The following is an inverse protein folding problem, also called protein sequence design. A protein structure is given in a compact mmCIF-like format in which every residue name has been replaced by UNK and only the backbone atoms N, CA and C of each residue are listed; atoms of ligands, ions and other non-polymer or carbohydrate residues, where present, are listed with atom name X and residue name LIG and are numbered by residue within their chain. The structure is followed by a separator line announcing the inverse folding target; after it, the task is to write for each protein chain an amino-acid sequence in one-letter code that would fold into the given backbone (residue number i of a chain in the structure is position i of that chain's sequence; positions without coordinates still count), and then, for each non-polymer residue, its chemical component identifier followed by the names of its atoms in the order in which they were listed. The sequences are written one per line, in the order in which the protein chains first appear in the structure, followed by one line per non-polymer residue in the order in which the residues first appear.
data_IF_309240744264
#
_entry.id   IF_309240744264
#
_cell.length_a   1.000
_cell.length_b   1.000
_cell.length_c   1.000
_cell.angle_alpha   90.00
_cell.angle_beta   90.00
_cell.angle_gamma   90.00
#
_symmetry.space_group_name_H-M   'P 1'
#
loop_
_entity.id
_entity.type
_entity.pdbx_description
1 polymer ?
#
# COMPACT_ATOMS: atom_id res chain seq x y z
N UNK A 1 14.67 -71.68 -17.84
CA UNK A 1 14.28 -72.02 -18.84
C UNK A 1 12.34 -71.99 -18.53
N UNK A 2 11.70 -71.21 -18.99
CA UNK A 2 10.08 -71.86 -19.19
C UNK A 2 9.24 -71.95 -18.03
N UNK A 3 8.57 -71.02 -17.36
CA UNK A 3 7.11 -70.88 -17.29
C UNK A 3 6.50 -72.30 -17.27
N UNK A 4 5.52 -72.68 -15.92
CA UNK A 4 3.74 -72.29 -16.03
C UNK A 4 3.35 -72.65 -15.08
N UNK A 5 1.82 -71.56 -14.74
CA UNK A 5 0.70 -71.97 -14.24
C UNK A 5 -0.02 -73.59 -14.02
N UNK A 6 -0.45 -73.05 -12.75
CA UNK A 6 -1.99 -73.38 -12.26
C UNK A 6 -2.43 -75.35 -12.71
N UNK A 7 -2.83 -75.73 -11.38
CA UNK A 7 -4.84 -75.85 -11.72
C UNK A 7 -5.08 -76.09 -10.30
N UNK A 8 -6.79 -75.63 -10.35
CA UNK A 8 -7.55 -76.06 -8.89
C UNK A 8 -8.50 -77.29 -9.04
N UNK A 9 -8.70 -77.62 -8.15
CA UNK A 9 -9.60 -78.57 -8.06
C UNK A 9 -10.59 -78.45 -6.65
N UNK A 10 -12.04 -78.20 -6.91
CA UNK A 10 -12.95 -78.15 -5.91
C UNK A 10 -13.51 -79.46 -5.67
N UNK A 11 -13.61 -79.14 -4.27
CA UNK A 11 -14.80 -80.45 -3.42
C UNK A 11 -16.32 -79.32 -2.48
N UNK A 12 -17.38 -79.93 -3.63
CA UNK A 12 -18.57 -79.19 -2.72
C UNK A 12 -18.89 -79.72 -1.55
N UNK A 13 -19.75 -79.25 -0.73
CA UNK A 13 -21.11 -79.68 -0.03
C UNK A 13 -21.79 -78.35 0.13
N UNK A 14 -23.24 -79.12 -0.43
CA UNK A 14 -24.33 -78.77 -0.12
C UNK A 14 -25.09 -77.70 0.97
N UNK A 15 -26.68 -77.43 0.52
CA UNK A 15 -27.02 -76.18 1.51
C UNK A 15 -28.16 -76.42 2.85
N UNK A 16 -28.48 -75.59 3.41
CA UNK A 16 -29.49 -75.35 4.07
C UNK A 16 -30.17 -74.50 3.64
N UNK A 17 -31.56 -74.49 3.98
CA UNK A 17 -32.77 -73.63 3.64
C UNK A 17 -33.17 -72.11 4.17
N UNK A 18 -33.59 -71.26 4.35
CA UNK A 18 -33.28 -70.07 4.12
C UNK A 18 -34.30 -69.55 5.52
N UNK A 19 -33.37 -68.85 6.22
CA UNK A 19 -34.21 -67.75 7.36
C UNK A 19 -34.52 -66.29 6.68
N UNK A 20 -35.72 -66.50 6.35
CA UNK A 20 -36.54 -65.16 5.70
C UNK A 20 -36.99 -64.51 7.12
N UNK A 21 -36.96 -64.49 8.08
CA UNK A 21 -37.23 -63.64 9.91
C UNK A 21 -36.72 -62.71 10.10
N UNK A 22 -35.25 -62.91 9.75
CA UNK A 22 -34.26 -61.67 10.40
C UNK A 22 -34.11 -60.29 9.31
N UNK A 23 -34.57 -60.65 8.31
CA UNK A 23 -34.23 -59.59 7.66
C UNK A 23 -34.66 -58.42 7.55
N UNK A 24 -36.22 -58.31 8.06
CA UNK A 24 -37.09 -57.41 8.16
C UNK A 24 -36.59 -56.23 9.18
N UNK A 25 -36.22 -57.01 10.32
CA UNK A 25 -36.04 -56.13 11.44
C UNK A 25 -34.48 -55.17 11.81
N UNK A 26 -34.20 -56.07 10.40
CA UNK A 26 -32.62 -55.07 10.10
C UNK A 26 -32.68 -53.95 9.59
N UNK A 27 -33.29 -53.99 8.43
CA UNK A 27 -33.77 -52.92 7.15
C UNK A 27 -34.70 -52.02 8.01
N UNK A 28 -35.70 -52.30 8.65
CA UNK A 28 -36.14 -51.38 9.20
C UNK A 28 -35.56 -50.51 10.18
N UNK A 29 -34.85 -51.15 11.27
CA UNK A 29 -33.66 -50.41 11.93
C UNK A 29 -32.83 -49.37 11.25
N UNK A 30 -32.06 -49.87 10.13
CA UNK A 30 -31.74 -49.28 8.79
C UNK A 30 -32.39 -47.84 8.59
N UNK A 31 -33.38 -47.78 8.24
CA UNK A 31 -34.57 -46.68 8.11
C UNK A 31 -34.33 -45.83 9.16
N UNK A 32 -35.22 -46.37 10.12
CA UNK A 32 -35.32 -45.45 11.22
C UNK A 32 -33.76 -44.39 11.26
N UNK A 33 -32.71 -45.32 11.37
CA UNK A 33 -30.84 -44.66 11.50
C UNK A 33 -30.95 -43.74 10.67
N UNK A 34 -31.63 -44.09 9.42
CA UNK A 34 -31.26 -43.04 8.20
C UNK A 34 -31.76 -41.83 8.33
N UNK A 35 -33.59 -42.02 8.32
CA UNK A 35 -34.31 -40.92 8.74
C UNK A 35 -34.23 -40.25 9.82
N UNK A 36 -33.74 -40.80 10.84
CA UNK A 36 -33.55 -39.79 12.35
C UNK A 36 -31.73 -38.70 11.98
N UNK A 37 -31.23 -39.75 10.94
CA UNK A 37 -30.16 -38.71 10.63
C UNK A 37 -30.08 -37.59 9.63
N UNK A 38 -31.00 -38.04 8.95
CA UNK A 38 -32.06 -36.89 7.86
C UNK A 38 -32.56 -35.98 8.54
N UNK A 39 -33.11 -36.37 9.11
CA UNK A 39 -33.80 -34.85 9.83
C UNK A 39 -32.93 -34.46 11.13
N UNK A 40 -31.97 -34.90 11.75
CA UNK A 40 -30.73 -34.24 12.31
C UNK A 40 -30.11 -32.83 11.48
N UNK A 41 -29.51 -33.82 10.10
CA UNK A 41 -28.93 -32.87 9.15
C UNK A 41 -29.66 -31.92 8.81
N UNK A 42 -31.09 -31.82 8.30
CA UNK A 42 -32.28 -31.01 8.79
C UNK A 42 -32.18 -30.08 9.48
N UNK A 43 -32.60 -30.37 10.76
CA UNK A 43 -32.28 -29.71 11.95
C UNK A 43 -31.45 -28.57 12.02
N UNK A 44 -30.08 -29.42 11.43
CA UNK A 44 -28.98 -28.50 11.55
C UNK A 44 -28.54 -27.77 10.53
N UNK A 45 -29.04 -28.09 9.13
CA UNK A 45 -29.27 -26.97 8.00
C UNK A 45 -30.12 -25.67 8.20
N UNK A 46 -31.30 -26.39 9.02
CA UNK A 46 -32.51 -25.23 9.36
C UNK A 46 -31.67 -23.86 10.32
N UNK A 47 -31.25 -24.44 11.67
CA UNK A 47 -30.71 -23.86 12.97
C UNK A 47 -29.56 -22.89 12.13
N UNK A 48 -28.72 -23.26 11.16
CA UNK A 48 -27.63 -22.80 10.61
C UNK A 48 -28.13 -22.04 9.18
N UNK A 49 -29.40 -22.03 8.59
CA UNK A 49 -30.13 -21.07 7.88
C UNK A 49 -30.57 -19.75 8.51
N UNK A 50 -31.46 -20.33 9.92
CA UNK A 50 -31.80 -19.23 10.66
C UNK A 50 -30.80 -18.43 11.43
N UNK A 51 -29.39 -18.20 11.36
CA UNK A 51 -28.83 -17.65 12.30
C UNK A 51 -28.30 -16.78 10.68
N UNK A 52 -27.90 -17.35 9.24
CA UNK A 52 -27.89 -16.77 8.03
C UNK A 52 -29.47 -16.13 7.83
N UNK A 53 -29.73 -15.41 7.96
CA UNK A 53 -31.24 -15.07 7.54
C UNK A 53 -30.80 -13.86 6.42
N UNK A 54 -31.60 -14.54 5.33
CA UNK A 54 -31.27 -13.19 3.99
C UNK A 54 -32.58 -12.23 4.45
N UNK A 55 -32.63 -11.63 5.30
CA UNK A 55 -33.52 -10.49 5.80
C UNK A 55 -33.30 -9.38 6.63
N UNK A 56 -32.48 -9.11 6.55
CA UNK A 56 -31.96 -7.42 6.20
C UNK A 56 -32.18 -7.00 5.00
N UNK A 57 -33.01 -6.55 4.63
CA UNK A 57 -33.42 -5.71 3.44
C UNK A 57 -33.04 -4.76 4.43
N UNK A 58 -31.86 -3.88 4.36
CA UNK A 58 -30.94 -2.35 4.18
C UNK A 58 -32.03 -1.90 3.16
N UNK A 59 -33.67 -1.44 3.58
CA UNK A 59 -34.38 -0.52 2.96
C UNK A 59 -33.26 1.32 3.06
N UNK A 60 -32.45 1.27 2.08
CA UNK A 60 -32.60 2.53 1.99
C UNK A 60 -33.51 3.45 1.89
N UNK A 61 -34.08 3.94 2.37
CA UNK A 61 -35.40 4.59 2.76
C UNK A 61 -34.39 6.33 2.61
N UNK A 62 -34.03 6.38 1.06
CA UNK A 62 -33.79 7.97 0.54
C UNK A 62 -35.28 8.62 0.76
N UNK A 63 -35.58 9.12 1.98
CA UNK A 63 -36.65 9.94 2.15
C UNK A 63 -35.42 11.06 2.39
N UNK A 64 -35.62 12.07 1.04
CA UNK A 64 -34.63 13.52 1.14
C UNK A 64 -34.88 14.07 2.45
N UNK A 65 -33.91 14.75 2.63
CA UNK A 65 -34.17 15.29 4.39
C UNK A 65 -34.87 16.71 3.76
N UNK A 66 -35.93 16.55 4.77
CA UNK A 66 -37.21 18.04 4.43
C UNK A 66 -36.31 18.47 5.54
N UNK A 67 -35.91 20.09 5.54
CA UNK A 67 -35.66 21.16 6.25
C UNK A 67 -36.44 21.01 7.49
N UNK A 68 -35.66 21.04 8.82
CA UNK A 68 -36.24 21.07 10.17
C UNK A 68 -36.25 22.68 10.17
N UNK A 69 -37.70 23.30 10.71
CA UNK A 69 -37.48 24.72 11.06
C UNK A 69 -36.87 24.84 12.38
N UNK A 70 -36.24 26.28 12.46
CA UNK A 70 -35.50 26.84 13.46
C UNK A 70 -36.68 26.55 14.88
N UNK A 71 -36.10 25.74 15.53
CA UNK A 71 -36.45 25.72 17.03
C UNK A 71 -35.65 26.84 17.97
N UNK A 72 -36.20 27.75 18.68
CA UNK A 72 -35.61 28.96 19.59
C UNK A 72 -34.04 27.95 20.60
N UNK A 73 -33.29 28.51 20.38
CA UNK A 73 -32.07 28.50 21.50
C UNK A 73 -32.94 29.11 22.73
N UNK A 74 -32.74 27.86 23.62
CA UNK A 74 -32.59 28.18 25.03
C UNK A 74 -31.21 28.14 25.26
N UNK A 75 -30.65 29.53 26.54
CA UNK A 75 -29.41 29.77 26.90
C UNK A 75 -29.11 28.68 28.38
N UNK A 76 -28.23 28.32 28.07
CA UNK A 76 -27.40 27.03 29.38
C UNK A 76 -27.47 27.79 31.29
N UNK A 77 -28.45 27.97 31.54
CA UNK A 77 -27.94 28.33 33.40
C UNK A 77 -26.51 27.64 33.77
N UNK A 78 -26.12 28.58 34.33
CA UNK A 78 -24.39 27.66 35.08
C UNK A 78 -25.16 27.22 36.17
N UNK A 79 -24.37 25.92 36.59
CA UNK A 79 -23.77 25.68 38.08
C UNK A 79 -23.22 24.25 38.13
N UNK A 80 -21.89 24.30 38.41
CA UNK A 80 -21.35 23.58 39.77
C UNK A 80 -20.57 22.32 39.09
N UNK A 81 -19.33 22.43 38.84
CA UNK A 81 -17.94 21.36 38.83
C UNK A 81 -18.02 20.13 39.43
N UNK A 82 -17.18 19.68 38.32
CA UNK A 82 -16.43 18.52 38.40
C UNK A 82 -15.42 18.67 37.33
N UNK A 83 -13.97 18.51 37.67
CA UNK A 83 -12.76 18.74 36.50
C UNK A 83 -12.80 17.61 35.86
N UNK A 84 -13.22 18.00 34.27
CA UNK A 84 -12.92 16.91 33.32
C UNK A 84 -11.23 16.87 33.20
N UNK A 85 -11.05 15.49 32.68
CA UNK A 85 -9.39 15.09 32.62
C UNK A 85 -9.00 16.09 31.62
N UNK A 86 -8.18 17.03 31.51
CA UNK A 86 -7.53 17.06 30.55
C UNK A 86 -6.79 16.37 29.19
N UNK A 87 -7.85 15.72 28.87
CA UNK A 87 -7.37 15.03 27.44
C UNK A 87 -7.03 16.31 26.65
N UNK A 88 -5.88 17.22 26.48
CA UNK A 88 -5.20 18.16 24.88
C UNK A 88 -6.52 18.36 24.26
N UNK A 89 -7.64 19.42 24.21
CA UNK A 89 -8.39 19.48 23.33
C UNK A 89 -8.26 20.92 23.38
N UNK A 90 -8.02 21.46 21.50
CA UNK A 90 -7.66 22.48 21.17
C UNK A 90 -7.10 22.81 20.57
N UNK A 91 -6.10 22.93 19.43
CA UNK A 91 -4.85 23.23 18.62
C UNK A 91 -5.04 22.49 17.13
N UNK A 92 -5.08 20.94 17.06
CA UNK A 92 -5.06 19.98 16.44
C UNK A 92 -7.06 20.16 15.41
N UNK A 93 -8.14 20.57 16.20
CA UNK A 93 -9.27 20.43 15.70
C UNK A 93 -10.14 21.66 15.31
N UNK A 94 -9.08 22.80 15.28
CA UNK A 94 -10.08 23.77 14.59
C UNK A 94 -9.06 24.21 13.15
N UNK A 95 -10.23 24.28 12.06
CA UNK A 95 -9.51 24.54 10.96
C UNK A 95 -10.34 26.24 11.09
N UNK A 96 -9.18 26.81 10.54
CA UNK A 96 -9.27 28.80 10.68
C UNK A 96 -10.49 29.14 9.98
N UNK A 97 -11.29 29.95 10.17
CA UNK A 97 -12.24 30.33 8.65
C UNK A 97 -12.23 30.59 7.31
N UNK A 98 -10.35 31.12 7.40
CA UNK A 98 -9.68 31.56 6.48
C UNK A 98 -10.03 30.58 4.99
N UNK A 99 -10.26 31.83 4.16
CA UNK A 99 -10.11 30.53 2.46
C UNK A 99 -8.88 29.95 2.40
N UNK A 100 -8.95 29.53 1.89
CA UNK A 100 -7.34 28.41 1.69
C UNK A 100 -8.04 27.46 0.17
N UNK A 101 -6.99 26.88 -0.56
CA UNK A 101 -7.24 26.77 -1.87
C UNK A 101 -8.01 25.24 -2.08
N UNK A 102 -8.37 24.63 -0.53
CA UNK A 102 -9.49 23.88 -0.72
C UNK A 102 -10.88 24.79 -1.09
N UNK A 103 -11.17 25.57 -0.70
CA UNK A 103 -12.85 26.36 -1.27
C UNK A 103 -13.03 26.41 -2.51
N UNK A 104 -11.55 26.14 -3.51
CA UNK A 104 -11.64 26.34 -4.83
C UNK A 104 -13.04 25.35 -5.33
N UNK A 105 -13.57 25.24 -5.87
CA UNK A 105 -14.45 24.11 -6.32
C UNK A 105 -13.73 23.46 -7.82
N UNK A 106 -12.91 24.17 -8.61
CA UNK A 106 -12.22 23.43 -9.49
C UNK A 106 -10.99 22.86 -8.62
N UNK A 107 -10.56 22.81 -7.79
CA UNK A 107 -9.73 21.64 -7.28
C UNK A 107 -9.48 20.35 -7.12
N UNK A 108 -8.47 19.52 -7.35
CA UNK A 108 -8.67 18.29 -7.98
C UNK A 108 -8.28 17.37 -7.25
N UNK A 109 -7.92 16.41 -7.15
CA UNK A 109 -6.97 15.21 -6.77
C UNK A 109 -6.61 14.36 -8.04
N UNK A 110 -6.76 14.53 -9.18
CA UNK A 110 -6.78 13.42 -10.12
C UNK A 110 -5.80 13.71 -11.38
N UNK A 111 -4.78 12.82 -11.58
CA UNK A 111 -3.75 12.71 -12.15
C UNK A 111 -3.92 13.31 -13.64
N UNK A 112 -5.31 13.43 -14.22
CA UNK A 112 -5.40 13.42 -15.65
C UNK A 112 -5.86 15.10 -15.87
N UNK A 113 -5.71 16.39 -15.02
CA UNK A 113 -5.88 17.49 -15.04
C UNK A 113 -4.21 18.07 -14.78
N UNK A 114 -4.48 18.79 -15.68
CA UNK A 114 -3.07 19.49 -15.76
C UNK A 114 -2.72 20.04 -14.34
N UNK A 115 -1.30 20.33 -14.13
CA UNK A 115 -0.37 20.48 -12.73
C UNK A 115 -1.50 21.77 -12.33
N UNK A 116 -1.45 21.59 -10.65
CA UNK A 116 -2.27 22.52 -10.25
C UNK A 116 -1.11 23.78 -10.02
N UNK A 117 -1.58 24.80 -10.53
CA UNK A 117 -0.27 26.48 -10.70
C UNK A 117 -0.59 27.13 -9.32
N UNK A 118 0.97 27.88 -9.07
CA UNK A 118 1.08 28.32 -7.63
C UNK A 118 0.72 27.50 -6.32
N UNK A 119 1.27 26.51 -6.75
CA UNK A 119 1.44 25.05 -5.66
C UNK A 119 2.26 25.49 -4.76
N UNK A 120 3.21 26.09 -4.96
CA UNK A 120 4.06 26.47 -3.41
C UNK A 120 3.65 28.14 -2.54
N UNK A 121 3.32 29.18 -3.45
CA UNK A 121 2.32 29.99 -2.80
C UNK A 121 0.63 29.17 -2.03
N UNK A 122 0.39 28.39 -2.55
CA UNK A 122 -1.06 27.78 -2.41
C UNK A 122 -0.53 27.17 -0.85
N UNK A 123 0.50 26.47 -0.78
CA UNK A 123 0.85 25.66 0.26
C UNK A 123 0.67 26.33 1.27
N UNK A 124 2.11 27.34 1.12
CA UNK A 124 2.81 28.76 1.91
C UNK A 124 1.70 29.37 2.89
N UNK A 125 0.52 29.84 2.32
CA UNK A 125 -0.69 30.39 2.31
C UNK A 125 -1.65 29.53 3.38
N UNK A 126 -1.60 28.31 3.11
CA UNK A 126 -2.38 27.09 4.09
C UNK A 126 -1.33 27.05 5.25
N UNK A 127 -0.08 27.01 5.03
CA UNK A 127 0.73 26.80 6.12
C UNK A 127 0.48 27.82 7.85
N UNK A 128 0.27 29.28 6.87
CA UNK A 128 0.47 30.50 7.37
C UNK A 128 -1.02 30.27 8.51
N UNK A 129 -1.56 29.71 7.95
CA UNK A 129 -2.83 29.58 9.07
C UNK A 129 -3.29 28.32 9.98
N UNK A 130 -1.92 27.25 9.52
CA UNK A 130 -1.92 26.34 10.50
C UNK A 130 -0.35 26.13 10.83
N UNK A 131 -0.36 26.74 12.06
CA UNK A 131 1.18 27.28 12.61
C UNK A 131 1.65 25.70 13.32
N UNK A 132 0.86 25.06 13.83
CA UNK A 132 0.75 23.69 14.58
C UNK A 132 1.26 22.48 13.41
N UNK A 133 1.26 22.55 12.21
CA UNK A 133 1.66 21.42 11.05
C UNK A 133 3.01 22.47 10.07
N UNK A 134 3.06 23.52 10.42
CA UNK A 134 4.10 24.21 9.68
C UNK A 134 5.65 23.52 10.16
N UNK A 135 5.76 22.20 10.39
CA UNK A 135 7.54 21.98 11.10
C UNK A 135 8.38 21.51 9.67
N UNK A 136 9.47 21.79 9.62
CA UNK A 136 10.25 21.86 8.59
C UNK A 136 10.02 20.22 8.20
N UNK A 137 10.66 19.86 7.06
CA UNK A 137 10.85 17.95 6.89
C UNK A 137 9.93 17.53 7.03
N UNK A 138 8.39 17.78 7.16
CA UNK A 138 7.74 16.43 7.97
C UNK A 138 7.26 15.74 6.04
N UNK A 139 7.57 13.77 6.57
CA UNK A 139 7.77 13.05 5.97
C UNK A 139 6.14 12.39 6.16
N UNK A 140 5.80 12.21 5.17
CA UNK A 140 4.36 11.39 4.59
C UNK A 140 5.02 10.08 4.00
N UNK A 141 4.87 8.99 4.43
CA UNK A 141 5.41 7.77 3.72
C UNK A 141 4.00 7.13 3.01
N UNK A 142 4.05 7.07 1.99
CA UNK A 142 3.49 6.16 1.48
C UNK A 142 3.42 4.65 0.77
N UNK A 143 2.67 4.22 1.05
CA UNK A 143 2.60 2.61 0.67
C UNK A 143 1.64 2.00 0.22
N UNK A 144 1.09 0.92 -0.84
CA UNK A 144 -0.13 0.41 -1.17
C UNK A 144 -0.14 -0.90 -1.66
N UNK A 145 -1.36 -1.30 -1.68
CA UNK A 145 -1.08 -2.26 -2.54
C UNK A 145 -3.15 -2.55 -3.37
N UNK A 146 -2.89 -3.59 -4.49
CA UNK A 146 -3.95 -4.00 -5.12
C UNK A 146 -5.06 -3.79 -3.86
N UNK A 147 -6.83 -3.46 -4.33
CA UNK A 147 -7.80 -3.26 -3.41
C UNK A 147 -7.97 -5.03 -3.16
N UNK A 148 -8.06 -5.80 -3.85
CA UNK A 148 -8.45 -7.17 -4.00
C UNK A 148 -7.09 -8.04 -3.55
N UNK A 149 -7.73 -9.33 -2.85
CA UNK A 149 -7.23 -10.49 -2.33
C UNK A 149 -5.88 -10.97 -3.13
N UNK A 150 -5.00 -10.93 -2.79
CA UNK A 150 -3.21 -11.88 -3.46
C UNK A 150 -3.93 -12.89 -4.35
N UNK A 151 -3.26 -13.49 -5.47
CA UNK A 151 -3.48 -14.42 -5.90
C UNK A 151 -2.71 -15.72 -5.34
N UNK A 152 -2.02 -15.30 -4.41
CA UNK A 152 -0.90 -16.23 -3.77
C UNK A 152 -1.89 -15.87 -2.00
N UNK A 153 -2.27 -16.88 -1.71
CA UNK A 153 -2.74 -16.94 -0.25
C UNK A 153 -2.06 -16.44 0.68
N UNK A 154 -0.24 -16.76 0.24
CA UNK A 154 0.70 -15.88 1.04
C UNK A 154 1.14 -14.21 0.81
N UNK A 155 0.50 -14.21 -0.25
CA UNK A 155 0.55 -12.71 -0.70
C UNK A 155 0.41 -11.32 0.56
N UNK A 156 -0.86 -11.93 0.57
CA UNK A 156 -1.54 -11.00 2.01
C UNK A 156 -0.86 -10.99 3.55
N UNK A 157 -0.56 -12.20 3.61
CA UNK A 157 0.42 -12.29 5.10
C UNK A 157 1.69 -11.57 4.87
N UNK A 158 2.47 -11.13 3.48
CA UNK A 158 3.44 -10.80 3.03
C UNK A 158 3.23 -9.56 3.27
N UNK A 159 2.15 -8.82 2.66
CA UNK A 159 1.84 -7.14 2.54
C UNK A 159 1.20 -6.79 4.20
N UNK A 160 0.52 -7.75 4.94
CA UNK A 160 0.51 -7.95 6.08
C UNK A 160 2.06 -7.09 7.40
N UNK A 161 3.23 -8.49 6.71
CA UNK A 161 4.29 -8.32 7.84
C UNK A 161 4.81 -6.91 6.82
N UNK A 162 5.07 -7.06 5.65
CA UNK A 162 6.02 -5.28 5.02
C UNK A 162 5.03 -4.39 5.70
N UNK A 163 4.00 -3.99 5.71
CA UNK A 163 2.80 -2.77 6.41
C UNK A 163 3.17 -2.74 7.91
N UNK A 164 3.38 -3.80 8.61
CA UNK A 164 3.78 -3.27 10.22
C UNK A 164 5.28 -2.97 10.18
N UNK A 165 6.38 -3.38 9.36
CA UNK A 165 7.86 -2.90 9.24
C UNK A 165 7.52 -1.78 9.19
N UNK A 166 6.86 -0.81 8.05
CA UNK A 166 7.18 -0.10 7.66
C UNK A 166 6.20 1.54 8.80
N UNK A 167 5.02 0.95 9.53
CA UNK A 167 4.68 1.38 10.53
C UNK A 167 5.77 1.40 12.13
N UNK A 168 5.97 0.67 12.03
CA UNK A 168 7.16 0.61 12.93
C UNK A 168 8.31 1.55 13.03
N UNK A 169 8.93 1.39 11.58
CA UNK A 169 9.96 2.31 10.87
C UNK A 169 9.81 3.85 11.78
N UNK A 170 7.83 4.01 10.59
CA UNK A 170 7.32 5.86 10.91
C UNK A 170 7.10 6.38 12.47
N UNK A 171 6.90 5.33 13.01
CA UNK A 171 6.82 5.13 14.41
C UNK A 171 7.89 5.79 15.10
N UNK A 172 8.94 5.15 14.60
CA UNK A 172 9.95 5.30 15.96
C UNK A 172 10.59 6.94 15.18
N UNK A 173 10.71 7.19 13.97
CA UNK A 173 11.04 8.18 13.39
C UNK A 173 10.21 10.01 13.37
N UNK A 174 9.00 9.03 13.92
CA UNK A 174 8.02 10.41 13.84
C UNK A 174 7.35 10.87 12.26
N UNK A 175 7.40 9.94 11.27
CA UNK A 175 6.99 10.31 10.13
C UNK A 175 5.21 9.67 10.31
N UNK A 176 4.02 10.20 9.38
CA UNK A 176 3.45 10.02 8.85
C UNK A 176 3.20 8.62 8.01
N UNK A 177 2.25 8.00 7.89
CA UNK A 177 1.87 6.69 7.01
C UNK A 177 0.75 6.71 6.52
N UNK A 178 0.48 6.60 5.22
CA UNK A 178 -0.57 6.21 4.40
C UNK A 178 -0.26 4.81 3.56
N UNK A 179 -2.03 4.22 3.72
CA UNK A 179 -1.66 2.72 3.10
C UNK A 179 -2.68 3.20 1.70
N UNK A 180 -2.85 3.12 0.82
CA UNK A 180 -3.16 3.35 -0.38
C UNK A 180 -3.52 1.62 -0.89
N UNK A 181 -5.01 1.32 -0.47
CA UNK A 181 -5.42 -0.15 -1.22
C UNK A 181 -6.41 0.49 -2.26
N UNK A 182 -6.42 1.55 -2.89
CA UNK A 182 -7.49 1.90 -3.51
C UNK A 182 -7.08 2.34 -5.36
N UNK A 183 -7.50 1.99 -6.24
CA UNK A 183 -7.36 2.58 -7.39
C UNK A 183 -7.53 3.39 -7.85
N UNK A 184 -6.30 4.84 -7.60
CA UNK A 184 -6.98 6.17 -7.90
C UNK A 184 -7.51 6.30 -9.57
N UNK A 185 -6.93 5.89 -10.16
CA UNK A 185 -7.22 6.18 -11.70
C UNK A 185 -7.71 4.91 -12.63
N UNK A 186 -8.33 4.36 -13.01
CA UNK A 186 -8.55 3.41 -13.66
C UNK A 186 -7.85 2.57 -14.86
N UNK A 187 -7.16 3.58 -15.52
CA UNK A 187 -5.82 2.77 -16.15
C UNK A 187 -4.78 2.87 -15.77
N UNK A 188 -4.41 3.29 -14.81
CA UNK A 188 -3.16 3.22 -14.46
C UNK A 188 -2.83 2.19 -12.77
N UNK A 189 -2.78 1.43 -13.58
CA UNK A 189 -2.75 -0.10 -13.05
C UNK A 189 -1.38 -0.61 -12.59
N UNK A 190 -0.86 -1.50 -11.50
CA UNK A 190 0.52 -1.55 -11.16
C UNK A 190 1.50 -0.70 -10.83
N UNK A 191 2.38 -0.86 -11.25
CA UNK A 191 3.53 0.23 -11.51
C UNK A 191 3.36 1.43 -11.21
N UNK A 192 2.17 2.10 -12.20
CA UNK A 192 2.03 3.25 -12.42
C UNK A 192 0.53 3.82 -11.67
N UNK A 193 0.52 2.71 -10.71
CA UNK A 193 -0.67 3.30 -9.60
C UNK A 193 -0.22 4.00 -8.67
N UNK A 194 0.92 4.08 -8.43
CA UNK A 194 2.07 5.23 -7.30
C UNK A 194 1.43 6.45 -7.78
N UNK A 195 1.58 7.17 -8.71
CA UNK A 195 1.29 7.97 -9.16
C UNK A 195 0.32 9.11 -9.01
N UNK A 196 -0.66 8.39 -9.09
CA UNK A 196 -2.05 9.32 -8.98
C UNK A 196 -2.44 8.94 -7.38
N UNK A 197 -1.41 8.60 -6.43
CA UNK A 197 -1.61 8.15 -5.12
C UNK A 197 -0.82 9.50 -4.26
N UNK A 198 0.64 9.20 -4.97
CA UNK A 198 1.49 10.22 -4.60
C UNK A 198 0.99 11.98 -4.99
N UNK A 199 0.62 12.21 -5.89
CA UNK A 199 -0.38 13.59 -6.49
C UNK A 199 -1.39 13.98 -5.76
N UNK A 200 -2.02 12.95 -5.48
CA UNK A 200 -3.38 13.33 -4.50
C UNK A 200 -3.01 13.44 -3.22
N UNK A 201 -1.90 12.77 -2.42
CA UNK A 201 -1.25 13.06 -1.16
C UNK A 201 -0.63 14.22 -1.03
N UNK A 202 0.04 14.85 -1.87
CA UNK A 202 0.93 16.30 -2.42
C UNK A 202 -0.45 17.11 -1.72
N UNK A 203 -1.52 17.20 -2.44
CA UNK A 203 -2.49 17.78 -2.25
C UNK A 203 -3.72 17.62 -0.99
N UNK A 204 -3.44 16.90 -0.40
CA UNK A 204 -4.27 16.53 0.74
C UNK A 204 -3.30 16.70 1.94
N UNK A 205 -1.99 16.47 1.78
CA UNK A 205 -0.92 17.02 3.03
C UNK A 205 -0.55 18.13 2.37
N UNK A 206 -0.49 19.18 2.20
CA UNK A 206 0.19 20.71 2.02
C UNK A 206 1.17 20.83 3.02
N UNK A 207 1.09 19.99 4.48
CA UNK A 207 1.84 19.85 5.71
C UNK A 207 3.40 19.51 5.22
N UNK A 208 2.77 18.03 4.91
CA UNK A 208 4.30 17.13 4.25
C UNK A 208 5.24 18.04 3.42
N UNK A 209 6.36 18.46 3.97
CA UNK A 209 7.61 18.61 2.89
C UNK A 209 7.82 17.44 1.61
N UNK A 210 7.84 16.16 2.23
CA UNK A 210 8.51 15.16 1.64
C UNK A 210 7.16 14.01 1.37
N UNK A 211 6.84 13.68 0.79
CA UNK A 211 6.24 12.77 0.10
C UNK A 211 6.70 11.43 0.32
N UNK A 212 7.38 10.25 0.61
CA UNK A 212 7.66 9.13 0.27
C UNK A 212 6.90 7.79 0.26
N UNK A 213 7.51 7.34 -1.26
CA UNK A 213 6.74 6.60 -1.87
C UNK A 213 7.93 5.32 -1.54
N UNK A 214 7.19 4.32 -1.25
CA UNK A 214 7.53 2.85 -0.85
C UNK A 214 7.33 1.78 -1.42
N UNK A 215 7.43 1.11 -2.06
CA UNK A 215 6.71 -0.13 -2.19
C UNK A 215 6.51 -0.95 -1.61
N UNK A 216 5.21 -1.91 -1.92
CA UNK A 216 4.49 -3.22 -1.09
C UNK A 216 5.72 -3.71 -0.32
N UNK A 217 6.88 -4.17 -1.47
CA UNK A 217 7.75 -5.35 -0.77
C UNK A 217 9.06 -5.09 -0.82
N UNK A 218 9.29 -4.00 -0.65
CA UNK A 218 9.88 -3.14 0.23
C UNK A 218 10.18 -3.06 2.13
N UNK A 219 11.31 -3.33 2.25
CA UNK A 219 11.06 -3.40 3.76
C UNK A 219 12.18 -2.61 4.32
N UNK A 220 12.18 -1.61 5.42
CA UNK A 220 13.00 -1.46 6.82
C UNK A 220 14.10 -2.79 6.97
N UNK A 221 15.10 -2.44 7.11
CA UNK A 221 16.35 -3.68 7.40
C UNK A 221 17.31 -2.49 8.93
N UNK A 222 17.04 -1.18 8.58
CA UNK A 222 17.93 -0.76 9.54
C UNK A 222 16.81 0.40 9.44
N UNK A 223 16.77 0.02 11.68
CA UNK A 223 15.68 0.89 12.31
C UNK A 223 15.97 2.08 12.71
N UNK A 224 17.23 1.99 12.47
CA UNK A 224 17.81 3.16 13.22
C UNK A 224 18.09 4.16 12.84
N UNK A 225 18.60 4.01 11.26
CA UNK A 225 19.31 4.92 10.27
C UNK A 225 17.65 6.28 9.92
N UNK A 226 18.54 6.93 9.84
CA UNK A 226 17.62 8.41 9.64
C UNK A 226 18.06 9.02 8.19
N UNK A 227 17.47 9.32 6.97
CA UNK A 227 17.10 9.99 5.91
C UNK A 227 18.09 11.37 6.32
N UNK A 228 19.52 11.28 6.03
CA UNK A 228 20.02 12.83 5.88
C UNK A 228 19.44 13.70 5.14
N UNK A 229 18.22 14.17 5.21
CA UNK A 229 17.35 15.29 4.54
C UNK A 229 18.26 16.60 4.24
N UNK A 230 19.05 17.27 5.20
CA UNK A 230 19.85 18.64 4.60
C UNK A 230 20.75 18.05 3.72
N UNK A 231 21.40 16.67 3.15
CA UNK A 231 21.69 16.78 1.67
C UNK A 231 20.82 17.10 0.69
N UNK A 232 19.88 17.16 0.76
CA UNK A 232 18.47 17.01 -0.36
C UNK A 232 18.26 18.49 -0.26
N UNK A 233 18.52 19.49 0.41
CA UNK A 233 18.01 20.85 0.57
C UNK A 233 17.80 21.63 -1.10
N UNK A 234 18.62 21.24 -1.88
CA UNK A 234 18.54 21.84 -3.44
C UNK A 234 17.92 20.84 -4.12
N UNK A 235 17.40 19.77 -3.76
CA UNK A 235 16.51 18.65 -4.51
C UNK A 235 15.08 18.17 -4.34
N UNK A 236 14.29 18.05 -5.00
CA UNK A 236 13.31 17.56 -5.28
C UNK A 236 12.77 16.13 -5.28
N UNK A 237 13.43 15.65 -6.06
CA UNK A 237 13.11 14.07 -6.28
C UNK A 237 14.28 13.34 -5.70
N UNK A 238 14.73 12.61 -4.98
CA UNK A 238 15.70 11.37 -4.40
C UNK A 238 15.42 10.00 -5.06
N UNK A 239 16.02 9.33 -5.60
CA UNK A 239 15.70 7.55 -6.04
C UNK A 239 17.46 7.45 -5.75
N UNK A 240 16.98 5.87 -5.65
CA UNK A 240 18.47 4.82 -5.42
C UNK A 240 18.91 4.65 -6.80
N UNK A 241 20.01 5.16 -7.13
CA UNK A 241 20.33 4.92 -8.52
C UNK A 241 22.07 5.82 -8.47
N UNK A 242 22.63 5.09 -9.79
CA UNK A 242 24.19 5.31 -10.18
C UNK A 242 24.64 6.54 -11.32
N UNK A 243 25.25 7.82 -11.09
CA UNK A 243 25.09 8.35 -12.35
C UNK A 243 25.77 7.74 -13.65
N UNK A 244 26.58 6.86 -13.70
CA UNK A 244 27.24 6.13 -14.46
C UNK A 244 26.59 5.28 -15.35
N UNK A 245 25.70 4.93 -14.75
CA UNK A 245 24.80 3.78 -15.35
C UNK A 245 23.21 4.41 -15.66
N UNK A 246 23.25 5.84 -15.24
CA UNK A 246 22.08 6.21 -15.85
C UNK A 246 22.67 7.07 -17.25
N UNK A 247 23.69 7.50 -17.19
CA UNK A 247 23.78 8.86 -18.16
C UNK A 247 24.86 8.26 -18.94
N UNK A 248 25.64 7.10 -18.74
CA UNK A 248 26.63 6.60 -19.68
C UNK A 248 26.19 5.17 -20.50
N UNK A 249 26.07 4.38 -19.74
CA UNK A 249 25.71 2.85 -19.84
C UNK A 249 23.94 2.84 -20.57
N UNK A 250 23.17 3.75 -19.73
CA UNK A 250 21.59 4.30 -20.19
C UNK A 250 21.37 2.42 -19.62
N UNK A 251 21.31 2.06 -18.73
CA UNK A 251 21.18 0.85 -18.06
C UNK A 251 19.48 1.47 -17.53
N UNK A 252 18.39 0.36 -18.02
CA UNK A 252 17.05 0.35 -17.35
C UNK A 252 17.16 -0.05 -15.68
N UNK A 253 18.12 -0.44 -15.08
CA UNK A 253 18.23 -0.92 -13.85
C UNK A 253 19.42 0.09 -13.33
N UNK A 254 19.28 1.34 -13.89
CA UNK A 254 20.43 2.15 -13.57
C UNK A 254 20.13 2.68 -12.11
N UNK A 255 18.54 3.14 -11.82
CA UNK A 255 18.21 3.58 -10.78
C UNK A 255 16.90 2.65 -10.40
N UNK A 256 16.32 2.72 -9.14
CA UNK A 256 14.87 2.24 -8.74
C UNK A 256 13.76 3.24 -8.60
N UNK A 257 12.84 3.15 -9.16
CA UNK A 257 11.56 3.96 -8.82
C UNK A 257 10.30 3.12 -7.75
N UNK A 258 10.81 2.04 -6.93
CA UNK A 258 10.14 1.35 -6.41
C UNK A 258 9.96 2.14 -4.76
N UNK A 259 11.06 3.06 -4.61
CA UNK A 259 11.87 3.68 -3.18
C UNK A 259 11.88 5.22 -3.60
N UNK A 260 11.22 6.41 -3.86
CA UNK A 260 11.25 7.70 -3.83
C UNK A 260 10.87 8.63 -2.46
N UNK A 261 11.39 9.34 -2.37
CA UNK A 261 10.78 10.77 -1.79
C UNK A 261 11.38 11.65 -2.69
N UNK A 262 10.09 12.47 -2.83
CA UNK A 262 9.37 13.78 -3.84
C UNK A 262 9.14 14.73 -2.62
N UNK A 263 9.63 15.97 -2.79
CA UNK A 263 9.53 17.17 -2.05
C UNK A 263 7.81 18.14 -2.69
N UNK A 264 6.99 17.95 -1.99
CA UNK A 264 5.51 18.75 -2.30
C UNK A 264 5.46 20.13 -2.47
N UNK A 265 6.07 20.10 -3.98
CA UNK A 265 6.49 21.63 -4.53
C UNK A 265 5.52 21.88 -5.79
N UNK A 266 5.83 23.09 -6.41
CA UNK A 266 5.06 23.49 -7.82
C UNK A 266 6.12 22.74 -8.86
N UNK A 267 7.29 22.69 -8.65
CA UNK A 267 8.47 21.56 -9.88
C UNK A 267 7.56 19.64 -9.42
N UNK A 268 7.48 19.70 -8.28
CA UNK A 268 7.11 17.98 -8.19
C UNK A 268 5.52 17.93 -8.62
N UNK A 269 4.68 18.75 -8.74
CA UNK A 269 3.33 18.68 -9.85
C UNK A 269 3.33 18.86 -11.07
N UNK A 270 4.38 19.51 -11.28
CA UNK A 270 4.53 19.36 -13.09
C UNK A 270 5.79 18.37 -13.54
N UNK A 271 6.51 17.87 -12.46
CA UNK A 271 7.33 16.48 -12.29
C UNK A 271 6.56 15.37 -12.87
N UNK A 272 4.98 14.85 -11.67
CA UNK A 272 4.87 13.80 -11.39
C UNK A 272 4.04 13.57 -12.97
N UNK A 273 3.35 14.83 -13.38
CA UNK A 273 2.69 14.75 -14.86
C UNK A 273 3.42 15.00 -16.01
N UNK A 274 4.08 15.33 -16.01
CA UNK A 274 5.32 14.76 -16.73
C UNK A 274 5.18 13.12 -17.37
N UNK A 275 6.14 12.54 -15.69
CA UNK A 275 6.19 11.57 -15.62
C UNK A 275 5.19 10.32 -16.09
N UNK A 276 3.49 10.67 -15.32
CA UNK A 276 2.75 10.54 -15.68
C UNK A 276 1.95 10.34 -17.32
N UNK A 277 2.36 11.18 -17.94
CA UNK A 277 2.20 11.40 -19.25
C UNK A 277 2.64 10.32 -20.02
N UNK A 278 3.41 9.78 -19.88
CA UNK A 278 4.39 8.28 -20.18
C UNK A 278 3.21 7.16 -20.05
N UNK A 279 1.97 6.76 -19.09
CA UNK A 279 1.75 6.30 -18.35
C UNK A 279 -0.05 6.04 -19.40
N UNK A 280 -0.03 4.70 -19.27
CA UNK A 280 -1.57 3.75 -19.93
C UNK A 280 -2.73 4.65 -19.70
N UNK A 281 -2.75 5.63 -19.65
CA UNK A 281 -3.80 6.50 -19.01
C UNK A 281 -3.86 7.39 -20.51
N UNK A 282 -2.73 7.53 -21.04
CA UNK A 282 -2.56 8.47 -22.10
C UNK A 282 -2.63 8.00 -23.55
N UNK A 283 -2.43 8.39 -24.91
CA UNK A 283 -3.17 7.64 -25.89
C UNK A 283 -1.97 7.39 -26.55
N UNK A 284 -0.83 7.85 -26.28
CA UNK A 284 0.76 7.52 -26.30
C UNK A 284 1.35 6.65 -26.16
N UNK A 285 0.69 5.60 -25.05
CA UNK A 285 1.04 4.66 -24.33
C UNK A 285 1.92 3.83 -24.70
N UNK A 286 1.72 3.37 -25.99
CA UNK A 286 2.37 2.17 -26.86
C UNK A 286 3.23 2.74 -27.70
N UNK A 287 3.51 4.21 -28.22
CA UNK A 287 4.57 4.75 -28.75
C UNK A 287 5.04 5.60 -27.56
N UNK A 288 5.09 5.31 -26.47
CA UNK A 288 6.07 5.23 -25.13
C UNK A 288 7.15 3.87 -24.63
N UNK A 289 6.37 2.66 -24.97
CA UNK A 289 6.77 1.22 -24.61
C UNK A 289 7.94 1.27 -25.84
N UNK A 290 7.66 2.15 -27.06
CA UNK A 290 8.28 1.71 -28.09
C UNK A 290 9.76 2.70 -28.12
N UNK A 291 9.56 3.83 -27.34
CA UNK A 291 10.35 5.03 -27.27
C UNK A 291 11.53 4.71 -25.77
N UNK A 292 10.77 4.28 -25.11
CA UNK A 292 11.59 3.59 -23.36
C UNK A 292 12.48 2.70 -23.96
N UNK A 293 12.22 1.71 -24.84
CA UNK A 293 13.05 0.34 -25.27
C UNK A 293 14.09 1.15 -26.30
N UNK A 294 13.96 1.79 -26.94
CA UNK A 294 14.90 2.57 -27.81
C UNK A 294 15.86 3.33 -27.42
N UNK A 295 15.39 3.71 -25.99
CA UNK A 295 16.32 4.65 -25.27
C UNK A 295 17.19 4.00 -24.13
N UNK A 296 16.82 2.61 -23.70
CA UNK A 296 17.03 1.65 -22.70
C UNK A 296 17.71 0.45 -23.28
N UNK A 297 18.55 0.01 -23.95
CA UNK A 297 19.27 -0.94 -24.83
C UNK A 297 18.98 -2.61 -23.74
N UNK A 298 19.09 -2.13 -23.32
CA UNK A 298 19.05 -3.52 -21.77
C UNK A 298 17.61 -4.07 -21.43
N UNK A 299 16.84 -2.57 -21.37
CA UNK A 299 15.69 -3.44 -20.69
C UNK A 299 14.74 -4.33 -20.86
N UNK A 300 14.41 -5.38 -19.87
CA UNK A 300 13.51 -6.50 -20.01
C UNK A 300 12.38 -6.24 -20.88
N UNK A 301 11.80 -5.93 -20.68
CA UNK A 301 9.96 -6.05 -20.91
C UNK A 301 10.15 -4.15 -21.99
N UNK A 302 9.12 -5.52 -23.10
CA UNK A 302 8.84 -4.18 -23.98
C UNK A 302 7.61 -3.22 -23.40
N UNK A 303 6.95 -3.41 -22.42
CA UNK A 303 6.32 -2.11 -22.42
C UNK A 303 6.67 -1.21 -21.63
N UNK A 304 5.87 0.34 -21.83
CA UNK A 304 6.30 1.43 -20.95
C UNK A 304 6.47 1.34 -19.61
N UNK A 305 7.15 1.45 -18.72
CA UNK A 305 6.81 1.79 -17.20
C UNK A 305 7.48 3.01 -16.28
N UNK A 306 6.71 2.73 -15.23
CA UNK A 306 7.21 3.79 -14.41
C UNK A 306 8.86 4.17 -14.50
N UNK A 307 9.33 3.37 -14.05
CA UNK A 307 11.31 3.30 -13.68
C UNK A 307 11.98 4.02 -15.07
N UNK A 308 11.91 2.82 -15.99
CA UNK A 308 12.29 3.60 -17.45
C UNK A 308 11.63 5.18 -17.44
N UNK A 309 10.29 5.30 -17.49
CA UNK A 309 9.82 6.81 -17.79
C UNK A 309 10.70 7.84 -17.43
N UNK A 310 11.52 7.42 -15.95
CA UNK A 310 11.64 8.09 -14.95
C UNK A 310 13.32 8.38 -15.74
N UNK A 311 14.08 7.32 -16.15
CA UNK A 311 15.39 7.13 -16.83
C UNK A 311 15.09 7.78 -18.11
N UNK A 312 13.91 7.96 -18.52
CA UNK A 312 13.95 9.01 -19.73
C UNK A 312 13.93 10.06 -19.32
N UNK A 313 13.40 10.56 -18.37
CA UNK A 313 13.25 12.08 -18.20
C UNK A 313 14.67 12.62 -17.83
N UNK A 314 15.54 11.65 -16.93
CA UNK A 314 16.61 12.42 -16.82
C UNK A 314 18.10 12.22 -17.93
N UNK A 315 17.55 11.05 -19.02
CA UNK A 315 18.06 10.94 -20.46
C UNK A 315 18.30 12.44 -21.30
N UNK A 316 16.67 12.41 -21.35
CA UNK A 316 16.10 12.96 -22.67
C UNK A 316 15.46 14.55 -21.88
N UNK A 317 15.26 14.59 -20.93
CA UNK A 317 14.98 16.48 -20.65
C UNK A 317 15.95 16.60 -19.41
N UNK A 318 16.48 15.71 -19.83
CA UNK A 318 17.66 16.39 -18.92
C UNK A 318 18.46 17.97 -17.81
N UNK A 319 18.10 18.71 -19.33
CA UNK A 319 18.32 20.32 -18.47
C UNK A 319 17.09 20.81 -18.24
N UNK A 320 16.44 20.09 -17.71
CA UNK A 320 14.67 20.38 -17.48
C UNK A 320 14.43 19.62 -15.91
N UNK A 321 15.05 18.49 -15.37
CA UNK A 321 14.65 17.90 -14.41
C UNK A 321 16.07 17.95 -13.65
N UNK A 322 16.87 17.19 -14.22
CA UNK A 322 17.87 16.67 -13.66
C UNK A 322 18.98 17.22 -12.45
N UNK A 323 18.77 18.71 -12.69
CA UNK A 323 19.47 19.14 -11.82
C UNK A 323 18.42 19.44 -10.52
N UNK A 324 17.28 19.01 -10.11
CA UNK A 324 16.40 18.88 -8.85
C UNK A 324 16.51 17.15 -8.62
N UNK A 325 17.33 16.22 -9.56
CA UNK A 325 16.76 14.51 -8.85
C UNK A 325 18.38 14.70 -8.81
N UNK A 326 18.36 13.93 -7.11
CA UNK A 326 19.43 13.44 -6.52
C UNK A 326 19.34 11.68 -6.66
N UNK A 327 20.44 11.10 -7.19
CA UNK A 327 20.68 9.90 -7.12
C UNK A 327 21.48 9.50 -6.42
N UNK A 328 20.91 8.92 -5.05
CA UNK A 328 21.53 8.11 -4.13
C UNK A 328 21.91 7.20 -4.24
N UNK A 329 23.51 6.67 -3.50
CA UNK A 329 24.48 5.59 -3.83
C UNK A 329 25.08 5.30 -2.56
N UNK A 330 25.31 6.21 -1.93
CA UNK A 330 26.20 6.49 -0.61
C UNK A 330 25.56 5.41 0.66
N UNK A 331 24.25 4.93 0.44
CA UNK A 331 23.42 3.79 1.19
C UNK A 331 22.54 3.46 0.37
N UNK A 332 21.89 2.41 0.89
CA UNK A 332 20.79 1.54 0.45
C UNK A 332 19.55 2.22 0.61
N UNK A 333 18.82 3.13 -0.32
CA UNK A 333 17.95 4.11 -0.39
C UNK A 333 16.88 2.99 -1.16
N UNK A 334 17.40 2.55 -1.87
CA UNK A 334 16.15 1.00 -2.32
C UNK A 334 17.55 -0.07 -2.06
N UNK A 335 17.37 -1.37 -1.90
CA UNK A 335 18.79 -2.18 -2.29
C UNK A 335 18.16 -3.65 -2.28
N UNK A 336 18.81 -4.32 -3.55
CA UNK A 336 18.47 -5.50 -3.91
C UNK A 336 18.33 -6.68 -3.30
N UNK A 337 17.27 -6.99 -2.72
CA UNK A 337 17.29 -7.99 -2.14
C UNK A 337 18.17 -9.15 -1.73
N UNK A 338 18.57 -10.06 -2.98
CA UNK A 338 19.77 -11.06 -3.13
C UNK A 338 20.88 -10.81 -2.91
N UNK A 339 21.47 -9.55 -3.00
CA UNK A 339 22.49 -8.79 -2.46
C UNK A 339 22.81 -8.47 -1.05
N UNK A 340 21.48 -8.47 -0.62
CA UNK A 340 21.34 -8.29 1.00
C UNK A 340 21.48 -9.28 2.02
N UNK A 341 20.59 -10.47 1.59
CA UNK A 341 19.68 -11.09 2.91
C UNK A 341 21.11 -12.30 3.27
N UNK A 342 21.97 -12.74 2.37
CA UNK A 342 23.11 -13.42 2.50
C UNK A 342 24.18 -12.74 3.76
N UNK A 343 23.83 -11.86 3.80
CA UNK A 343 24.88 -10.60 4.39
C UNK A 343 24.24 -9.95 5.59
N UNK A 344 23.29 -10.27 6.17
CA UNK A 344 22.24 -10.07 7.70
C UNK A 344 22.90 -10.25 8.75
N UNK A 345 23.14 -11.58 8.76
CA UNK A 345 23.90 -11.50 9.96
C UNK A 345 24.89 -11.25 10.36
N UNK A 346 26.19 -11.22 9.52
CA UNK A 346 27.44 -10.50 9.20
C UNK A 346 27.09 -8.90 9.74
N UNK A 347 26.16 -8.18 9.47
CA UNK A 347 25.73 -6.99 9.67
C UNK A 347 25.34 -6.79 11.38
N UNK A 348 24.47 -7.59 11.93
CA UNK A 348 23.92 -7.73 12.97
C UNK A 348 25.12 -8.27 14.41
N UNK A 349 26.18 -8.67 13.98
CA UNK A 349 27.51 -9.05 14.63
C UNK A 349 28.41 -7.79 14.48
N UNK A 350 27.97 -7.23 13.74
CA UNK A 350 28.83 -6.11 13.55
C UNK A 350 28.43 -4.83 14.52
N UNK A 351 26.95 -4.57 14.37
CA UNK A 351 25.97 -4.38 14.78
C UNK A 351 26.25 -3.95 16.65
N UNK A 352 26.43 -5.31 16.84
CA UNK A 352 26.67 -5.80 18.41
C UNK A 352 28.10 -5.56 19.01
N UNK A 353 29.11 -5.58 18.04
CA UNK A 353 30.15 -5.02 18.39
C UNK A 353 30.34 -3.80 18.53
N UNK A 354 29.87 -3.18 17.84
CA UNK A 354 29.74 -1.45 17.79
C UNK A 354 29.41 -1.33 19.14
N UNK A 355 28.49 -1.60 19.59
CA UNK A 355 27.18 -1.40 21.21
C UNK A 355 27.82 -1.90 22.04
N UNK A 356 28.65 -3.03 22.22
CA UNK A 356 30.14 -3.26 23.00
C UNK A 356 31.37 -2.45 23.30
N UNK A 357 31.74 -1.87 22.41
CA UNK A 357 32.74 -1.03 22.37
C UNK A 357 31.68 0.50 22.72
N UNK A 358 31.09 0.97 23.00
CA UNK A 358 30.57 1.96 23.14
C UNK A 358 30.33 2.12 24.53
N UNK A 359 29.56 1.40 25.37
CA UNK A 359 29.08 0.52 26.51
C UNK A 359 30.79 0.23 27.46
N UNK A 360 31.52 -0.11 26.64
CA UNK A 360 33.12 0.04 27.31
C UNK A 360 33.69 1.41 27.48
N UNK A 361 33.54 2.69 26.39
CA UNK A 361 34.23 3.23 27.05
C UNK A 361 33.45 4.54 27.40
N UNK A 362 32.62 4.27 28.06
CA UNK A 362 31.88 5.11 28.34
C UNK A 362 31.77 4.96 30.15
N UNK A 363 32.58 4.55 30.39
CA UNK A 363 33.44 3.73 32.23
C UNK A 363 34.53 4.01 32.26
N UNK A 364 35.23 5.40 31.37
CA UNK A 364 36.22 5.69 31.98
C UNK A 364 36.37 7.71 32.86
#
# INVERSE_FOLDING_TARGET
MYTTMSSSTTTTTSPSKPQFRNKLVSSLNDIFVFVGGAILALLLLWSFCSFVSPNSTITFNISSPTRPKPTKLVEPTNSETTPPMNCAQNELAHDPPDHTFYDDPTLTYTIDQKPIKNWDQKRQHWLAHHPSLAQPDRILLITGSQPGPCKSPVGDHLLLRFFKNKVDYCRIHGHDIFYNNALLHPKMTTFWAKLPAVRSAMVAHPEAEWIWWVDSDAAFTDMDFKLPLSRYANHNLIVHGWPNMVYEERSWVSLNAGVFLIRNSQWAMEFIHAWAGMGPQTPNYSQWSKTQKATLPDKLYPEADDQSGLIYLLLEENQKWADKIYLEHEFYFEGYWKEIVGSLRNVSDKYLEMERRSTAGGRG
#
